data_IF_950162785973
#
_entry.id   IF_950162785973
#
_cell.length_a   1.000
_cell.length_b   1.000
_cell.length_c   1.000
_cell.angle_alpha   90.00
_cell.angle_beta   90.00
_cell.angle_gamma   90.00
#
_symmetry.space_group_name_H-M   'P 1'
#
loop_
_entity.id
_entity.type
_entity.pdbx_description
1 polymer ?
#
# COMPACT_ATOMS: atom_id res chain seq x y z
N UNK A 1 19.60 17.50 11.21
CA UNK A 1 19.51 16.30 10.53
C UNK A 1 18.67 15.68 10.39
N UNK A 2 17.60 15.02 9.64
CA UNK A 2 17.17 14.55 9.71
C UNK A 2 17.08 12.80 8.54
N UNK A 3 17.04 11.90 9.24
CA UNK A 3 17.35 10.41 8.48
C UNK A 3 15.97 10.46 8.05
N UNK A 4 16.13 9.29 6.48
CA UNK A 4 15.40 8.96 6.02
C UNK A 4 15.27 6.99 5.72
N UNK A 5 14.45 6.50 6.41
CA UNK A 5 14.87 5.11 6.48
C UNK A 5 13.87 4.86 4.78
N UNK A 6 14.17 4.27 3.90
CA UNK A 6 13.23 3.95 2.63
C UNK A 6 13.00 2.94 3.34
N UNK A 7 11.62 2.01 2.95
CA UNK A 7 10.66 1.01 2.88
C UNK A 7 9.74 0.38 1.58
N UNK A 8 9.68 -0.18 1.45
CA UNK A 8 8.21 -0.57 0.93
C UNK A 8 7.47 -1.30 1.59
N UNK A 9 6.16 -1.47 1.24
CA UNK A 9 4.94 -2.45 1.75
C UNK A 9 5.10 -3.75 1.87
N UNK A 10 6.65 -4.51 1.68
CA UNK A 10 6.58 -6.18 1.93
C UNK A 10 6.57 -6.53 3.11
N UNK A 11 5.84 -7.46 3.29
CA UNK A 11 5.55 -8.21 5.00
C UNK A 11 7.23 -8.16 5.67
N UNK A 12 8.26 -8.34 5.26
CA UNK A 12 8.69 -8.24 6.06
C UNK A 12 9.74 -6.67 6.11
N UNK A 13 9.69 -5.82 5.09
CA UNK A 13 10.23 -4.38 5.64
C UNK A 13 8.56 -4.08 6.25
N UNK A 14 7.59 -4.14 6.13
CA UNK A 14 6.40 -3.83 7.50
C UNK A 14 6.50 -4.67 8.64
N UNK A 15 6.95 -5.47 8.62
CA UNK A 15 7.79 -6.27 10.40
C UNK A 15 8.61 -5.18 10.97
N UNK A 16 9.89 -5.17 10.22
CA UNK A 16 11.05 -4.01 11.01
C UNK A 16 10.34 -2.56 11.10
N UNK A 17 9.41 -1.71 10.22
CA UNK A 17 8.68 -1.06 10.41
C UNK A 17 8.17 -0.87 11.61
N UNK A 18 7.31 -1.72 11.68
CA UNK A 18 6.74 -2.04 13.10
C UNK A 18 7.37 -2.17 14.48
N UNK A 19 8.44 -2.80 14.48
CA UNK A 19 9.85 -3.27 15.31
C UNK A 19 10.08 -1.91 15.61
N UNK A 20 10.39 -1.38 14.93
CA UNK A 20 11.11 0.35 15.34
C UNK A 20 10.46 1.56 15.21
N UNK A 21 8.93 1.21 15.79
CA UNK A 21 8.15 2.57 15.64
C UNK A 21 8.68 3.55 16.16
N UNK A 22 8.93 3.32 17.70
CA UNK A 22 9.86 3.88 18.66
C UNK A 22 11.09 4.74 18.20
N UNK A 23 11.55 4.30 17.50
CA UNK A 23 12.91 5.01 16.40
C UNK A 23 12.39 6.13 16.17
N UNK A 24 11.01 6.21 15.43
CA UNK A 24 10.99 7.15 14.74
C UNK A 24 10.32 8.87 15.10
N UNK A 25 10.61 9.75 14.53
CA UNK A 25 10.83 11.47 15.18
C UNK A 25 10.62 11.84 14.16
N UNK A 26 11.21 13.53 14.89
CA UNK A 26 11.30 14.75 13.64
C UNK A 26 12.68 14.35 13.17
N UNK A 27 13.14 13.29 13.37
CA UNK A 27 14.76 13.34 13.34
C UNK A 27 14.80 12.22 12.39
N UNK A 28 13.68 11.59 12.42
CA UNK A 28 13.87 9.95 11.67
C UNK A 28 12.27 10.19 10.91
N UNK A 29 12.27 10.15 10.23
CA UNK A 29 10.81 10.04 9.26
C UNK A 29 11.00 8.56 8.40
N UNK A 30 10.33 7.52 8.43
CA UNK A 30 10.44 6.38 7.27
C UNK A 30 9.50 6.90 5.64
N UNK A 31 10.43 6.99 5.00
CA UNK A 31 9.97 6.90 3.86
C UNK A 31 9.07 5.55 3.22
N UNK A 32 7.87 5.36 3.12
CA UNK A 32 7.35 3.94 2.82
C UNK A 32 6.44 4.06 0.89
N UNK A 33 6.98 3.65 0.36
CA UNK A 33 6.14 2.95 -1.39
C UNK A 33 5.54 2.28 -1.25
N UNK A 34 4.31 2.31 -1.24
CA UNK A 34 3.21 1.45 -1.65
C UNK A 34 3.37 0.66 -2.69
N UNK A 35 3.68 -0.70 -2.63
CA UNK A 35 3.89 -1.50 -3.78
C UNK A 35 2.65 -2.16 -4.09
N UNK A 36 1.66 -2.56 -3.44
CA UNK A 36 0.50 -3.39 -3.40
C UNK A 36 -0.86 -3.12 -2.27
N UNK A 37 -1.76 -3.20 -2.78
CA UNK A 37 -2.60 -2.47 -1.85
C UNK A 37 -3.56 -3.57 -1.04
N UNK A 38 -3.55 -3.59 0.29
CA UNK A 38 -4.52 -4.36 1.16
C UNK A 38 -5.81 -3.68 1.25
N UNK A 39 -6.39 -5.25 0.97
CA UNK A 39 -7.58 -5.09 1.18
C UNK A 39 -8.83 -5.57 2.24
N UNK A 40 -9.83 -4.88 3.00
CA UNK A 40 -10.58 -5.28 3.78
C UNK A 40 -11.61 -5.92 3.37
N UNK A 41 -11.27 -7.92 3.45
CA UNK A 41 -12.17 -9.40 3.71
C UNK A 41 -13.30 -8.40 3.89
N UNK A 42 -14.30 -8.96 3.06
CA UNK A 42 -15.68 -9.10 3.34
C UNK A 42 -16.45 -10.23 2.86
N UNK A 43 -17.45 -10.48 3.03
CA UNK A 43 -17.96 -12.07 3.10
C UNK A 43 -19.40 -11.96 2.26
N UNK A 44 -19.80 -12.55 1.72
CA UNK A 44 -21.43 -12.55 1.40
C UNK A 44 -22.20 -12.79 1.96
N UNK A 45 -23.04 -12.25 2.04
CA UNK A 45 -24.46 -12.57 3.00
C UNK A 45 -25.51 -12.65 1.68
N UNK A 46 -26.99 -14.22 3.02
CA UNK A 46 -27.68 -14.45 2.06
C UNK A 46 -28.84 -12.84 2.48
N UNK A 47 -30.13 -13.20 1.88
CA UNK A 47 -31.29 -12.17 2.15
C UNK A 47 -32.08 -12.04 3.89
N UNK A 48 -31.17 -12.90 4.64
CA UNK A 48 -31.51 -12.89 6.40
C UNK A 48 -30.59 -12.59 6.81
N UNK A 49 -28.78 -12.24 6.24
CA UNK A 49 -27.72 -11.30 6.80
C UNK A 49 -26.88 -12.82 7.05
N UNK A 50 -27.22 -14.04 7.07
CA UNK A 50 -26.21 -15.36 7.04
C UNK A 50 -25.06 -15.44 6.24
N UNK A 51 -23.98 -15.87 6.46
CA UNK A 51 -22.75 -15.79 6.19
C UNK A 51 -22.73 -16.56 4.99
N UNK A 52 -22.74 -16.24 3.26
CA UNK A 52 -22.79 -17.83 2.43
C UNK A 52 -21.52 -18.42 2.32
N UNK A 53 -21.59 -19.96 2.63
CA UNK A 53 -20.28 -20.91 3.19
C UNK A 53 -20.45 -21.52 1.49
N UNK A 54 -19.24 -21.95 1.50
CA UNK A 54 -19.01 -22.90 0.02
C UNK A 54 -17.80 -23.77 0.70
N UNK A 55 -18.26 -24.81 0.13
CA UNK A 55 -16.81 -26.57 0.83
C UNK A 55 -15.96 -26.51 -0.27
N UNK A 56 -15.25 -26.09 0.51
CA UNK A 56 -13.51 -26.27 -0.15
C UNK A 56 -12.95 -27.59 0.51
N UNK A 57 -13.06 -28.37 0.00
CA UNK A 57 -12.67 -30.03 0.09
C UNK A 57 -12.92 -30.58 1.35
N UNK A 58 -12.70 -30.66 2.51
CA UNK A 58 -13.15 -30.78 4.07
C UNK A 58 -13.86 -30.06 4.51
N UNK A 59 -13.43 -29.00 4.92
CA UNK A 59 -14.54 -27.48 5.43
C UNK A 59 -15.27 -26.49 4.56
N UNK A 60 -15.84 -25.82 5.14
CA UNK A 60 -16.72 -24.78 4.73
C UNK A 60 -16.01 -23.66 5.18
N UNK A 61 -15.95 -23.07 3.98
CA UNK A 61 -15.62 -21.27 3.93
C UNK A 61 -16.40 -20.69 3.53
N UNK A 62 -16.54 -19.22 4.42
CA UNK A 62 -17.07 -18.04 4.06
C UNK A 62 -16.94 -17.48 2.50
N UNK A 63 -17.73 -17.55 1.51
CA UNK A 63 -17.58 -16.72 0.44
C UNK A 63 -17.01 -15.65 0.57
N UNK A 64 -16.02 -14.95 -0.06
CA UNK A 64 -14.95 -13.76 -0.32
C UNK A 64 -15.87 -12.28 -1.10
N UNK A 65 -16.19 -11.28 -0.65
CA UNK A 65 -16.52 -10.92 -2.15
C UNK A 65 -15.60 -10.06 -2.89
N UNK A 66 -15.41 -9.78 -4.20
CA UNK A 66 -14.51 -8.89 -4.64
C UNK A 66 -13.99 -7.80 -4.39
N UNK A 67 -13.04 -7.47 -3.97
CA UNK A 67 -12.92 -5.92 -3.54
C UNK A 67 -12.68 -5.27 -4.30
N UNK A 68 -13.22 -4.22 -3.35
CA UNK A 68 -13.65 -2.81 -4.26
C UNK A 68 -12.83 -1.81 -3.51
N UNK A 69 -12.72 -0.11 -4.57
CA UNK A 69 -11.90 0.76 -3.80
C UNK A 69 -12.03 1.52 -2.52
N UNK A 70 -13.26 1.22 -2.11
CA UNK A 70 -13.48 1.57 -0.69
C UNK A 70 -13.45 0.15 0.40
N UNK A 71 -12.66 -0.71 -0.40
CA UNK A 71 -12.32 -2.04 0.80
C UNK A 71 -10.64 -1.80 0.88
N UNK A 72 -9.44 -0.82 -0.29
CA UNK A 72 -8.49 -0.39 0.10
C UNK A 72 -8.04 0.09 1.75
N UNK A 73 -7.34 -0.35 2.36
CA UNK A 73 -7.16 0.08 3.59
C UNK A 73 -5.54 0.53 3.88
N UNK A 74 -4.79 0.64 3.25
CA UNK A 74 -3.18 0.45 3.17
C UNK A 74 -2.54 1.49 4.11
N UNK A 75 -3.41 2.74 3.69
CA UNK A 75 -3.19 3.98 4.53
C UNK A 75 -3.51 3.88 5.84
N UNK A 76 -4.60 3.45 6.23
CA UNK A 76 -5.22 3.13 7.08
C UNK A 76 -4.48 2.15 8.06
N UNK A 77 -3.88 1.16 7.85
CA UNK A 77 -3.14 0.04 8.23
C UNK A 77 -1.85 0.75 8.33
N UNK A 78 -0.94 1.35 7.61
CA UNK A 78 0.26 1.68 7.89
C UNK A 78 0.26 3.26 9.38
N UNK A 79 -1.12 4.07 9.19
CA UNK A 79 -1.07 4.78 10.06
C UNK A 79 -1.40 4.59 11.54
N UNK A 80 -2.20 3.12 11.35
CA UNK A 80 -2.28 2.70 12.81
C UNK A 80 -1.05 1.83 13.55
N UNK A 81 -0.30 1.27 12.41
CA UNK A 81 1.08 1.04 12.91
C UNK A 81 1.57 1.62 13.34
N UNK A 82 2.01 2.91 12.78
CA UNK A 82 2.94 3.71 13.35
C UNK A 82 2.38 4.49 14.14
N UNK A 83 1.18 4.56 15.26
CA UNK A 83 0.43 5.51 16.35
C UNK A 83 0.57 6.80 15.75
N UNK A 84 -0.07 7.25 14.02
CA UNK A 84 0.26 8.63 13.64
C UNK A 84 0.93 9.25 13.70
N UNK A 85 2.33 8.53 13.74
CA UNK A 85 3.90 9.19 13.52
C UNK A 85 4.24 9.57 12.40
N UNK A 86 5.09 10.23 12.24
CA UNK A 86 4.99 11.49 10.83
C UNK A 86 5.66 10.08 9.94
N UNK A 87 5.33 9.80 8.15
CA UNK A 87 5.70 9.04 7.23
C UNK A 87 5.78 9.80 5.74
N UNK A 88 6.82 9.34 5.63
CA UNK A 88 6.81 10.09 3.77
C UNK A 88 5.89 8.72 3.13
N UNK A 89 4.82 8.89 2.49
CA UNK A 89 4.41 7.90 1.73
C UNK A 89 4.98 8.03 0.40
N UNK A 90 5.23 7.67 -0.87
CA UNK A 90 5.01 7.48 -2.26
C UNK A 90 4.48 6.35 -2.58
N UNK A 91 4.23 5.80 -3.78
CA UNK A 91 3.42 5.17 -4.33
C UNK A 91 4.55 4.60 -5.77
N UNK A 92 5.23 2.80 -5.58
CA UNK A 92 6.39 2.48 -6.27
C UNK A 92 5.74 2.51 -7.94
N UNK A 93 6.58 3.13 -8.74
CA UNK A 93 6.20 2.85 -10.32
C UNK A 93 7.26 2.44 -10.77
N UNK A 94 7.24 1.48 -11.75
CA UNK A 94 8.21 0.90 -12.39
C UNK A 94 7.66 0.58 -14.16
N UNK A 95 8.57 0.33 -14.99
CA UNK A 95 8.13 0.25 -16.55
C UNK A 95 8.66 -1.03 -16.86
N UNK A 96 8.19 -1.82 -17.52
CA UNK A 96 8.38 -3.08 -18.01
C UNK A 96 9.86 -2.90 -18.48
N UNK A 97 9.94 -2.37 -19.37
CA UNK A 97 11.20 -2.10 -20.15
C UNK A 97 13.05 -1.91 -19.09
N UNK A 98 12.40 -2.20 -17.84
CA UNK A 98 13.24 -1.71 -16.65
C UNK A 98 13.42 -3.00 -15.99
N UNK A 99 12.12 -4.27 -15.83
CA UNK A 99 12.07 -4.91 -14.74
C UNK A 99 11.05 -6.31 -15.77
N UNK A 100 12.44 -7.22 -16.39
CA UNK A 100 12.46 -7.87 -17.49
C UNK A 100 10.84 -9.03 -17.44
N UNK A 101 10.69 -9.67 -18.15
CA UNK A 101 9.64 -10.77 -18.66
C UNK A 101 8.85 -11.34 -17.55
N UNK A 102 9.72 -11.41 -16.03
CA UNK A 102 9.22 -12.68 -15.36
C UNK A 102 8.70 -11.94 -14.05
N UNK A 103 8.08 -11.13 -14.31
CA UNK A 103 7.21 -10.51 -12.46
C UNK A 103 6.04 -11.40 -12.49
N UNK A 104 5.89 -11.60 -11.52
CA UNK A 104 4.44 -12.37 -11.08
C UNK A 104 3.84 -10.91 -11.10
N UNK A 105 2.27 -11.00 -12.14
CA UNK A 105 1.77 -9.80 -12.32
C UNK A 105 1.17 -9.31 -11.05
N UNK A 106 0.65 -10.25 -10.22
CA UNK A 106 -0.48 -10.26 -8.76
C UNK A 106 0.62 -9.08 -8.09
N UNK A 107 1.56 -9.36 -7.89
CA UNK A 107 2.66 -8.53 -7.13
C UNK A 107 3.27 -6.78 -7.41
N UNK A 108 2.86 -6.64 -8.80
CA UNK A 108 3.40 -5.77 -9.53
C UNK A 108 2.40 -5.20 -10.00
N UNK A 109 0.94 -5.14 -10.17
CA UNK A 109 -0.02 -4.76 -10.89
C UNK A 109 -0.33 -3.23 -11.10
N UNK A 110 -0.21 -2.99 -9.30
CA UNK A 110 -0.58 -1.57 -8.45
C UNK A 110 0.93 -0.14 -9.19
N UNK A 111 1.82 -1.19 -8.86
CA UNK A 111 3.04 -0.29 -10.05
C UNK A 111 2.89 0.17 -10.95
N UNK A 112 2.56 -1.30 -11.78
CA UNK A 112 2.19 -1.18 -13.66
C UNK A 112 1.73 -0.47 -13.72
N UNK A 113 -0.12 0.02 -13.44
CA UNK A 113 -0.98 0.56 -13.36
C UNK A 113 -0.83 1.92 -13.10
N UNK A 114 -0.03 2.30 -12.15
CA UNK A 114 -0.03 3.68 -12.08
C UNK A 114 1.43 4.05 -12.96
N UNK A 115 2.19 3.58 -13.13
CA UNK A 115 2.92 3.81 -14.52
C UNK A 115 2.10 4.49 -16.14
N UNK A 116 1.21 3.71 -16.05
CA UNK A 116 0.59 3.76 -17.56
C UNK A 116 -0.60 4.75 -17.35
N UNK A 117 -1.22 5.29 -16.13
CA UNK A 117 -2.21 6.12 -15.76
C UNK A 117 -1.69 7.52 -14.78
N UNK A 118 -1.13 8.65 -15.16
CA UNK A 118 -1.13 9.11 -14.68
C UNK A 118 -1.94 9.72 -13.63
N UNK A 119 -3.33 9.99 -14.28
CA UNK A 119 -4.85 10.14 -13.36
C UNK A 119 -4.77 9.65 -12.35
N UNK A 120 -4.58 8.32 -12.15
CA UNK A 120 -4.72 7.30 -11.28
C UNK A 120 -3.88 7.66 -10.16
N UNK A 121 -2.11 7.41 -10.26
CA UNK A 121 -1.25 8.15 -9.49
C UNK A 121 -1.22 9.18 -8.60
N UNK A 122 -1.97 10.05 -9.17
CA UNK A 122 -1.95 11.69 -8.77
C UNK A 122 -3.53 11.25 -7.91
N UNK A 123 -4.16 10.61 -8.05
CA UNK A 123 -5.40 10.38 -7.14
C UNK A 123 -4.71 9.64 -6.11
N UNK A 124 -4.03 8.66 -6.50
CA UNK A 124 -3.37 7.88 -5.02
C UNK A 124 -2.41 8.58 -3.84
N UNK A 125 -1.34 9.37 -4.69
CA UNK A 125 -0.69 10.23 -4.24
C UNK A 125 -1.62 11.50 -3.27
N UNK A 126 -2.76 11.94 -3.40
CA UNK A 126 -3.78 12.88 -3.34
C UNK A 126 -4.17 12.42 -2.14
N UNK A 127 -4.35 11.12 -2.09
CA UNK A 127 -5.37 10.32 -1.22
C UNK A 127 -4.27 10.17 0.15
N UNK A 128 -2.84 10.56 -0.01
CA UNK A 128 -2.12 10.01 1.24
C UNK A 128 -2.39 11.61 2.15
N UNK A 129 -2.80 12.81 1.65
CA UNK A 129 -3.10 14.16 2.82
C UNK A 129 -4.56 14.15 3.23
N UNK A 130 -5.01 12.87 3.36
CA UNK A 130 -6.76 12.05 3.82
C UNK A 130 -5.60 12.20 5.83
N UNK A 131 -4.59 11.86 5.59
CA UNK A 131 -3.79 11.54 7.18
C UNK A 131 -2.84 12.18 7.44
N UNK A 132 -3.19 13.43 8.26
CA UNK A 132 -2.65 14.60 9.18
C UNK A 132 -0.59 14.15 9.22
N UNK A 133 -0.51 12.36 9.55
CA UNK A 133 0.78 12.38 9.80
C UNK A 133 1.28 11.90 8.59
N UNK A 134 0.56 11.63 7.31
CA UNK A 134 1.22 11.23 6.13
C UNK A 134 1.96 12.56 5.36
N UNK A 135 2.87 12.63 4.37
CA UNK A 135 3.60 14.08 3.46
C UNK A 135 3.68 13.08 2.23
N UNK A 136 2.92 13.26 1.46
CA UNK A 136 2.85 12.92 0.23
C UNK A 136 4.43 12.85 -0.35
N UNK A 137 5.49 12.60 -0.57
CA UNK A 137 6.46 12.29 -1.57
C UNK A 137 6.94 11.85 -2.77
N UNK A 138 7.25 12.52 -3.59
CA UNK A 138 7.24 11.82 -5.07
C UNK A 138 9.01 11.94 -5.03
N UNK A 139 9.59 11.23 -5.17
CA UNK A 139 10.83 11.01 -5.61
C UNK A 139 11.38 12.37 -6.66
N UNK A 140 11.81 12.97 -6.22
CA UNK A 140 12.93 14.27 -7.56
C UNK A 140 13.23 13.33 -8.57
N UNK A 141 12.93 13.10 -9.77
CA UNK A 141 13.44 12.78 -10.81
C UNK A 141 14.94 13.33 -10.74
N UNK A 142 16.16 12.85 -10.82
CA UNK A 142 16.81 14.18 -11.15
C UNK A 142 16.96 14.65 -11.86
N UNK A 143 16.80 15.93 -11.80
CA UNK A 143 17.07 17.38 -13.05
C UNK A 143 17.56 16.31 -13.84
N UNK A 144 17.42 16.26 -14.97
CA UNK A 144 17.69 16.33 -16.64
C UNK A 144 17.89 18.05 -16.62
N UNK A 145 19.18 18.55 -16.43
CA UNK A 145 19.53 19.50 -16.16
C UNK A 145 18.84 20.20 -17.76
N UNK A 146 18.10 21.22 -18.03
CA UNK A 146 17.83 22.13 -18.99
C UNK A 146 18.96 23.16 -19.30
#
# INVERSE_FOLDING_TARGET
MIYIPMLKTRDEELRVLKSMKECYSDKIIPLIEVISEKYQVRYQTDENGEFIREKHKTQYRKVKCTPTEQDIITLQNLNEMLEGRKMFVDYFRFSLNKYGKNIKFESAELAFNLSNNYQLYKQKVLSVSRYKNMIPYRYPCPFHSL
#
